data_IF_499537246583
#
_entry.id   IF_499537246583
#
_cell.length_a   1.000
_cell.length_b   1.000
_cell.length_c   1.000
_cell.angle_alpha   90.00
_cell.angle_beta   90.00
_cell.angle_gamma   90.00
#
_symmetry.space_group_name_H-M   'P 1'
#
loop_
_entity.id
_entity.type
_entity.pdbx_description
1 polymer ?
#
# COMPACT_ATOMS: atom_id res chain seq x y z
N UNK A 1 -1.95 39.85 34.45
CA UNK A 1 -2.79 39.04 34.64
C UNK A 1 -3.81 39.68 34.29
N UNK A 2 -4.55 39.76 32.52
CA UNK A 2 -5.34 40.59 31.70
C UNK A 2 -4.92 39.72 29.94
N UNK A 3 -4.17 38.96 29.74
CA UNK A 3 -3.72 38.71 28.25
C UNK A 3 -3.87 37.23 27.99
N UNK A 4 -4.23 36.41 29.13
CA UNK A 4 -4.55 35.22 28.59
C UNK A 4 -6.25 34.64 28.74
N UNK A 5 -7.09 35.26 29.54
CA UNK A 5 -8.32 35.00 29.16
C UNK A 5 -9.44 35.51 27.95
N UNK A 6 -8.95 36.65 26.92
CA UNK A 6 -8.91 36.45 25.81
C UNK A 6 -9.11 35.38 24.89
N UNK A 7 -7.70 34.51 24.82
CA UNK A 7 -7.62 33.71 23.86
C UNK A 7 -8.53 32.48 23.91
N UNK A 8 -8.73 31.98 25.04
CA UNK A 8 -9.70 31.09 25.05
C UNK A 8 -11.17 31.30 24.84
N UNK A 9 -11.87 32.88 24.43
CA UNK A 9 -13.19 33.09 23.96
C UNK A 9 -13.07 32.90 22.79
N UNK A 10 -12.13 33.39 22.13
CA UNK A 10 -11.80 33.35 20.50
C UNK A 10 -11.30 32.17 20.29
N UNK A 11 -11.06 31.23 21.21
CA UNK A 11 -11.01 29.88 20.48
C UNK A 11 -11.99 29.42 20.67
N UNK A 12 -13.36 29.59 20.97
CA UNK A 12 -14.65 28.82 21.06
C UNK A 12 -15.99 28.48 20.08
N UNK A 13 -15.12 28.76 18.79
CA UNK A 13 -15.67 28.80 17.66
C UNK A 13 -15.28 28.70 16.36
N UNK A 14 -14.59 27.77 16.29
CA UNK A 14 -14.40 26.87 15.11
C UNK A 14 -15.09 25.75 14.98
N UNK A 15 -16.83 26.29 14.49
CA UNK A 15 -17.79 25.60 14.33
C UNK A 15 -16.75 24.75 12.92
N UNK A 16 -16.72 23.22 13.37
CA UNK A 16 -16.22 22.62 11.93
C UNK A 16 -17.64 22.34 11.51
N UNK A 17 -17.61 23.37 9.94
CA UNK A 17 -18.73 23.38 9.16
C UNK A 17 -18.99 22.04 8.80
N UNK A 18 -19.68 20.86 9.79
CA UNK A 18 -19.90 19.88 8.92
C UNK A 18 -20.26 19.96 7.25
N UNK A 19 -20.08 20.23 6.08
CA UNK A 19 -20.55 20.13 4.55
C UNK A 19 -21.33 18.63 4.43
N UNK A 20 -20.75 17.55 5.59
CA UNK A 20 -21.70 16.51 4.88
C UNK A 20 -21.83 15.52 6.26
N UNK A 21 -22.94 14.91 6.45
CA UNK A 21 -23.03 14.18 7.99
C UNK A 21 -23.30 12.73 7.68
N UNK A 22 -22.15 11.64 8.27
CA UNK A 22 -22.15 10.59 8.23
C UNK A 22 -23.81 9.74 8.13
N UNK A 23 -23.99 9.08 7.16
CA UNK A 23 -25.35 8.08 6.43
C UNK A 23 -24.90 7.45 7.86
N UNK A 24 -25.44 7.24 8.84
CA UNK A 24 -25.42 6.10 9.97
C UNK A 24 -26.60 5.03 9.37
N UNK A 25 -27.26 5.46 8.71
CA UNK A 25 -27.65 3.75 8.09
C UNK A 25 -27.09 2.87 6.72
N UNK A 26 -25.95 3.79 6.80
CA UNK A 26 -24.67 2.76 5.59
C UNK A 26 -24.17 1.06 6.84
N UNK A 27 -24.82 0.32 5.94
CA UNK A 27 -24.63 -1.19 7.00
C UNK A 27 -23.27 -1.17 7.71
N UNK A 28 -22.12 -1.13 6.58
CA UNK A 28 -20.92 -1.13 6.49
C UNK A 28 -20.52 -0.29 7.85
N UNK A 29 -20.92 1.01 7.98
CA UNK A 29 -19.95 1.83 8.64
C UNK A 29 -20.99 1.42 10.33
N UNK A 30 -21.96 0.76 10.44
CA UNK A 30 -22.72 0.30 11.31
C UNK A 30 -21.86 -0.93 12.23
N UNK A 31 -21.42 -2.04 11.19
CA UNK A 31 -21.19 -3.26 11.44
C UNK A 31 -19.74 -2.68 11.92
N UNK A 32 -18.70 -1.92 11.33
CA UNK A 32 -17.60 -1.30 11.53
C UNK A 32 -17.83 -0.89 13.44
N UNK A 33 -18.25 -0.32 13.67
CA UNK A 33 -18.47 0.68 14.52
C UNK A 33 -19.14 -0.05 16.00
N UNK A 34 -20.15 -1.10 15.56
CA UNK A 34 -20.79 -1.95 16.41
C UNK A 34 -19.93 -2.98 16.58
N UNK A 35 -18.77 -3.30 16.35
CA UNK A 35 -18.07 -4.26 17.06
C UNK A 35 -17.76 -5.72 16.38
N UNK A 36 -18.77 -5.55 15.35
CA UNK A 36 -19.16 -6.79 14.11
C UNK A 36 -17.69 -7.69 13.58
N UNK A 37 -17.39 -8.74 13.05
CA UNK A 37 -16.27 -9.03 12.30
C UNK A 37 -16.07 -8.17 10.77
N UNK A 38 -15.06 -8.03 10.72
CA UNK A 38 -14.49 -6.72 9.61
C UNK A 38 -14.53 -7.73 8.60
N UNK A 39 -13.87 -9.10 8.80
CA UNK A 39 -13.31 -9.52 7.40
C UNK A 39 -14.31 -9.80 6.29
N UNK A 40 -15.58 -10.16 6.53
CA UNK A 40 -16.31 -10.52 4.94
C UNK A 40 -16.90 -9.16 4.14
N UNK A 41 -16.42 -8.01 4.71
CA UNK A 41 -16.23 -7.14 3.95
C UNK A 41 -15.48 -6.22 4.02
N UNK A 42 -14.38 -6.25 4.95
CA UNK A 42 -12.99 -5.35 4.51
C UNK A 42 -11.91 -6.44 4.41
N UNK A 43 -12.14 -7.85 4.39
CA UNK A 43 -10.86 -9.30 3.99
C UNK A 43 -9.73 -8.67 4.80
N UNK A 44 -9.65 -7.98 6.04
CA UNK A 44 -9.06 -7.55 6.90
C UNK A 44 -9.50 -7.80 8.47
N UNK A 45 -8.67 -8.27 9.08
CA UNK A 45 -9.08 -8.69 11.05
C UNK A 45 -9.84 -7.57 11.19
N UNK A 46 -10.28 -7.02 12.47
CA UNK A 46 -10.33 -5.92 13.13
C UNK A 46 -9.34 -4.99 13.81
N UNK A 47 -8.35 -6.04 14.41
CA UNK A 47 -7.16 -5.39 14.52
C UNK A 47 -6.28 -4.74 13.53
N UNK A 48 -6.17 -5.64 12.54
CA UNK A 48 -5.38 -5.01 10.96
C UNK A 48 -6.27 -3.41 10.78
N UNK A 49 -7.11 -3.66 10.45
CA UNK A 49 -7.98 -2.24 10.08
C UNK A 49 -7.75 -1.19 11.61
N UNK A 50 -7.94 -1.68 12.86
CA UNK A 50 -7.27 -0.64 13.67
C UNK A 50 -6.03 -0.06 13.43
N UNK A 51 -4.93 -1.30 13.56
CA UNK A 51 -3.61 -0.42 13.44
C UNK A 51 -3.60 -0.09 12.40
N UNK A 52 -4.17 -0.02 11.35
CA UNK A 52 -4.31 1.02 10.01
C UNK A 52 -4.73 2.38 9.89
N UNK A 53 -6.09 2.38 10.75
CA UNK A 53 -6.43 3.34 11.42
C UNK A 53 -5.17 4.50 12.46
N UNK A 54 -4.77 3.55 13.16
CA UNK A 54 -3.32 4.12 14.08
C UNK A 54 -2.04 4.71 12.90
N UNK A 55 -1.87 3.97 12.28
CA UNK A 55 -1.12 4.22 11.32
C UNK A 55 -1.02 5.79 10.25
N UNK A 56 -2.48 5.52 9.82
CA UNK A 56 -2.87 7.03 9.13
C UNK A 56 -3.28 7.89 9.89
N UNK A 57 -3.10 7.76 11.64
CA UNK A 57 -4.27 8.85 12.46
C UNK A 57 -3.12 10.23 11.87
N UNK A 58 -3.64 11.17 11.54
CA UNK A 58 -3.12 11.98 10.93
C UNK A 58 -4.29 13.24 11.40
N UNK A 59 -3.80 14.33 12.62
CA UNK A 59 -4.96 14.97 12.79
C UNK A 59 -5.61 16.02 11.60
N UNK A 60 -6.32 16.31 11.40
CA UNK A 60 -7.22 16.66 9.80
C UNK A 60 -8.61 17.53 10.64
N UNK A 61 -7.90 18.57 10.09
CA UNK A 61 -9.40 19.88 10.24
C UNK A 61 -10.57 19.57 9.29
N UNK A 62 -10.05 18.80 7.83
CA UNK A 62 -10.90 18.94 6.83
C UNK A 62 -11.24 17.37 6.22
N UNK A 63 -12.21 16.96 5.61
CA UNK A 63 -12.24 15.94 5.41
C UNK A 63 -13.82 14.86 6.13
N UNK A 64 -13.64 13.88 5.65
CA UNK A 64 -14.64 12.49 6.31
C UNK A 64 -14.26 12.58 7.65
N UNK A 65 -12.94 12.21 8.14
CA UNK A 65 -12.39 12.10 9.21
C UNK A 65 -11.53 10.54 8.47
N UNK A 66 -9.92 10.75 9.12
CA UNK A 66 -9.21 9.47 8.72
C UNK A 66 -10.17 8.28 8.64
N UNK A 67 -10.74 7.67 9.84
CA UNK A 67 -11.50 6.39 9.83
C UNK A 67 -12.66 6.32 8.57
N UNK A 68 -13.22 7.27 8.21
CA UNK A 68 -14.02 6.90 7.30
C UNK A 68 -13.33 7.63 5.97
N UNK A 69 -12.41 7.86 5.86
CA UNK A 69 -11.72 7.63 4.28
C UNK A 69 -10.61 6.31 4.34
N UNK A 70 -10.12 5.42 5.49
CA UNK A 70 -9.79 4.39 5.58
C UNK A 70 -10.91 3.18 5.64
N UNK A 71 -11.70 3.37 5.53
CA UNK A 71 -12.99 2.11 5.39
C UNK A 71 -13.12 2.16 3.88
N UNK A 72 -13.52 3.31 3.59
CA UNK A 72 -13.74 3.53 1.93
C UNK A 72 -12.83 3.17 1.18
N UNK A 73 -11.99 3.46 1.40
CA UNK A 73 -10.56 2.76 1.08
C UNK A 73 -10.40 1.09 0.90
N UNK A 74 -10.81 1.03 1.99
CA UNK A 74 -10.24 -0.55 2.35
C UNK A 74 -11.87 -1.20 1.28
N UNK A 75 -12.97 -0.79 1.48
CA UNK A 75 -14.25 -1.17 0.39
C UNK A 75 -13.72 -1.47 -0.98
N UNK A 76 -12.77 -0.19 -1.40
CA UNK A 76 -12.46 0.34 -2.59
C UNK A 76 -11.42 -0.95 -3.30
N UNK A 77 -10.53 -1.52 -1.96
CA UNK A 77 -9.70 -2.69 -2.64
C UNK A 77 -10.61 -3.95 -2.68
N UNK A 78 -11.29 -4.17 -1.53
CA UNK A 78 -12.50 -5.61 -1.58
C UNK A 78 -13.04 -5.55 -2.84
N UNK A 79 -13.63 -4.48 -3.41
CA UNK A 79 -14.17 -4.46 -4.86
C UNK A 79 -14.00 -3.69 -6.06
N UNK A 80 -12.92 -2.87 -6.12
CA UNK A 80 -12.14 -2.58 -7.03
C UNK A 80 -13.17 -1.82 -8.14
N UNK A 81 -14.14 -1.03 -7.41
CA UNK A 81 -15.42 -0.60 -7.90
C UNK A 81 -15.44 0.84 -7.28
N UNK A 82 -15.27 1.86 -7.77
CA UNK A 82 -15.70 3.19 -7.65
C UNK A 82 -17.32 3.49 -7.32
N UNK A 83 -18.28 2.69 -7.99
CA UNK A 83 -19.90 2.73 -8.25
C UNK A 83 -20.36 1.95 -6.75
N UNK A 84 -19.72 0.70 -6.74
CA UNK A 84 -20.05 -0.13 -5.55
C UNK A 84 -19.95 1.02 -3.94
N UNK A 85 -18.62 1.48 -3.93
CA UNK A 85 -18.18 2.08 -2.79
C UNK A 85 -19.34 3.56 -2.83
N UNK A 86 -19.33 4.27 -3.76
CA UNK A 86 -20.39 5.24 -4.27
C UNK A 86 -21.82 4.96 -3.32
N UNK A 87 -22.35 4.23 -3.82
CA UNK A 87 -23.49 3.34 -3.25
C UNK A 87 -23.67 3.38 -1.90
N UNK A 88 -22.52 2.28 -1.38
CA UNK A 88 -22.16 1.78 -0.36
C UNK A 88 -22.12 2.51 0.89
N UNK A 89 -21.49 3.65 0.62
CA UNK A 89 -21.46 4.86 1.83
C UNK A 89 -22.01 6.28 1.48
N UNK A 90 -23.01 5.85 0.75
CA UNK A 90 -23.81 7.45 0.05
C UNK A 90 -23.19 8.53 -0.58
N UNK A 91 -22.45 8.59 -1.32
CA UNK A 91 -20.75 9.32 -1.63
C UNK A 91 -20.68 9.50 -2.72
N UNK A 92 -20.97 10.59 -3.84
CA UNK A 92 -20.30 11.02 -5.05
C UNK A 92 -19.11 10.63 -5.34
N UNK A 93 -18.86 9.84 -6.60
CA UNK A 93 -18.09 8.80 -7.02
C UNK A 93 -16.90 9.73 -7.28
N UNK A 94 -16.88 11.11 -7.55
CA UNK A 94 -15.82 11.47 -7.67
C UNK A 94 -14.81 11.94 -6.04
N UNK A 95 -16.06 11.97 -4.79
CA UNK A 95 -15.36 12.22 -3.86
C UNK A 95 -14.76 10.77 -3.45
N UNK A 96 -15.16 9.52 -4.04
CA UNK A 96 -14.79 8.36 -3.65
C UNK A 96 -13.03 8.26 -4.19
N UNK A 97 -13.13 8.81 -5.52
CA UNK A 97 -11.80 8.87 -6.22
C UNK A 97 -10.90 9.53 -5.44
N UNK A 98 -11.02 10.72 -5.44
CA UNK A 98 -10.33 11.66 -4.28
C UNK A 98 -9.52 10.98 -2.54
N UNK A 99 -10.37 10.39 -2.24
CA UNK A 99 -10.92 9.57 -0.77
C UNK A 99 -9.71 8.50 -0.89
N UNK A 100 -9.51 7.76 -2.39
CA UNK A 100 -9.18 6.40 -2.68
C UNK A 100 -7.46 6.73 -3.29
N UNK A 101 -7.24 8.47 -3.79
CA UNK A 101 -6.04 8.05 -3.90
C UNK A 101 -5.17 8.91 -2.89
N UNK A 102 -6.13 9.61 -2.25
CA UNK A 102 -5.08 10.15 -1.07
C UNK A 102 -4.63 9.14 -0.18
N UNK A 103 -5.96 8.46 0.40
CA UNK A 103 -5.23 6.84 1.32
C UNK A 103 -4.04 6.37 0.94
N UNK A 104 -4.46 6.29 -0.82
CA UNK A 104 -2.99 5.47 -1.27
C UNK A 104 -1.67 5.95 -1.24
N UNK A 105 -1.95 7.68 -1.39
CA UNK A 105 -0.82 8.52 -1.14
C UNK A 105 0.11 8.37 0.23
N UNK A 106 -0.78 8.69 1.38
CA UNK A 106 -0.51 8.06 2.23
C UNK A 106 0.30 7.41 2.90
N UNK A 107 -0.63 5.93 2.20
CA UNK A 107 0.14 4.80 2.65
C UNK A 107 1.44 4.48 1.87
N UNK A 108 1.50 5.14 0.79
CA UNK A 108 2.57 5.28 -0.19
C UNK A 108 3.92 5.59 0.14
N UNK A 109 3.64 7.37 1.39
CA UNK A 109 4.37 7.84 2.22
C UNK A 109 5.03 6.71 3.37
N UNK A 110 4.27 6.04 3.61
CA UNK A 110 4.50 5.09 5.48
C UNK A 110 4.89 3.90 4.72
N UNK A 111 5.33 3.06 3.71
CA UNK A 111 5.53 2.07 3.06
C UNK A 111 7.20 1.61 3.45
N UNK A 112 7.78 3.01 3.09
CA UNK A 112 9.21 2.42 3.19
C UNK A 112 9.58 2.45 4.79
N UNK A 113 8.70 2.92 5.68
CA UNK A 113 9.27 2.78 7.11
C UNK A 113 9.04 1.44 7.38
N UNK A 114 7.57 0.86 6.91
CA UNK A 114 7.05 -0.41 7.35
C UNK A 114 7.64 -1.77 6.63
N UNK A 115 7.99 -1.63 5.01
CA UNK A 115 8.53 -2.35 4.54
C UNK A 115 10.37 -1.98 4.22
N UNK A 116 10.90 -2.50 5.06
CA UNK A 116 12.54 -2.57 5.20
C UNK A 116 13.44 -3.87 5.09
N UNK A 117 13.97 -3.65 4.31
CA UNK A 117 15.42 -5.03 4.26
C UNK A 117 15.84 -5.00 5.52
N UNK A 118 15.99 -6.04 6.22
CA UNK A 118 16.67 -6.19 7.65
C UNK A 118 18.64 -5.32 6.94
N UNK A 119 18.92 -4.55 8.19
CA UNK A 119 20.37 -3.65 7.71
C UNK A 119 21.35 -4.35 8.90
N UNK A 120 21.11 -4.90 9.85
CA UNK A 120 21.88 -4.94 10.91
C UNK A 120 22.47 -6.76 10.44
N UNK A 121 23.75 -6.96 11.20
CA UNK A 121 24.07 -8.81 10.89
C UNK A 121 22.77 -9.10 11.85
N UNK A 122 22.58 -8.92 13.00
CA UNK A 122 21.76 -9.64 13.54
C UNK A 122 20.53 -9.97 13.36
N UNK A 123 20.09 -8.70 12.51
CA UNK A 123 18.50 -9.07 11.51
C UNK A 123 18.63 -10.04 10.51
N UNK A 124 19.76 -10.07 9.78
CA UNK A 124 20.02 -10.86 8.96
C UNK A 124 20.61 -12.21 9.59
N UNK A 125 20.96 -12.58 10.25
CA UNK A 125 21.35 -13.73 11.61
C UNK A 125 19.79 -14.35 12.08
N UNK A 126 18.93 -13.33 12.78
CA UNK A 126 17.41 -13.66 12.93
C UNK A 126 16.42 -14.55 11.91
N UNK A 127 16.62 -13.68 10.30
CA UNK A 127 16.24 -14.25 9.66
C UNK A 127 16.48 -15.48 8.38
N UNK A 128 17.74 -15.92 8.56
CA UNK A 128 18.43 -16.96 8.27
C UNK A 128 18.08 -18.01 9.33
N UNK A 129 18.56 -17.74 10.43
CA UNK A 129 18.26 -18.94 12.07
C UNK A 129 16.54 -19.19 11.70
N UNK A 130 15.57 -18.45 11.63
CA UNK A 130 14.33 -18.18 11.19
C UNK A 130 14.09 -19.27 9.87
N UNK A 131 14.49 -19.66 8.66
CA UNK A 131 14.13 -19.89 7.48
C UNK A 131 14.51 -21.36 8.16
N UNK A 132 16.09 -21.33 8.26
CA UNK A 132 16.90 -22.88 8.90
C UNK A 132 15.77 -24.14 9.90
N UNK A 133 15.53 -23.26 10.76
CA UNK A 133 14.45 -23.66 11.80
C UNK A 133 13.14 -24.13 10.77
N UNK A 134 12.30 -23.50 10.07
CA UNK A 134 11.20 -23.86 9.36
C UNK A 134 11.31 -24.98 8.16
N UNK A 135 12.74 -25.16 7.69
CA UNK A 135 13.09 -25.75 6.56
C UNK A 135 13.57 -27.44 7.01
N UNK A 136 13.82 -27.52 8.55
CA UNK A 136 14.54 -28.14 9.29
C UNK A 136 16.58 -28.40 8.86
N UNK A 137 16.74 -27.52 8.07
CA UNK A 137 18.07 -27.73 7.82
C UNK A 137 18.71 -26.28 7.52
N UNK A 138 20.24 -26.34 8.17
CA UNK A 138 21.21 -25.42 8.36
C UNK A 138 21.72 -24.96 7.11
N UNK A 139 21.46 -25.73 6.08
CA UNK A 139 21.91 -24.77 4.56
C UNK A 139 20.94 -23.49 4.06
N UNK A 140 19.60 -23.21 4.98
CA UNK A 140 18.85 -21.93 5.09
C UNK A 140 19.40 -21.14 6.15
N UNK A 141 20.74 -21.10 6.86
CA UNK A 141 21.11 -20.08 7.69
C UNK A 141 21.54 -18.90 7.28
N UNK A 142 21.83 -18.84 5.56
CA UNK A 142 21.94 -17.21 4.62
C UNK A 142 20.73 -17.08 4.50
N UNK A 143 19.76 -17.88 4.32
CA UNK A 143 18.67 -17.22 3.97
C UNK A 143 18.29 -15.97 4.40
N UNK A 144 18.38 -14.58 3.24
CA UNK A 144 18.14 -13.45 3.31
C UNK A 144 15.98 -12.92 3.21
N UNK A 145 15.57 -14.02 2.66
CA UNK A 145 14.07 -13.56 2.63
C UNK A 145 13.61 -15.12 1.30
N UNK A 146 12.39 -15.03 1.29
CA UNK A 146 11.33 -15.76 0.12
C UNK A 146 10.92 -14.75 -0.60
N UNK A 147 11.52 -14.82 -2.00
CA UNK A 147 10.70 -14.21 -3.16
C UNK A 147 10.11 -15.27 -4.16
N UNK A 148 9.00 -13.90 -4.37
CA UNK A 148 7.94 -14.49 -5.03
C UNK A 148 7.78 -12.92 -5.99
N UNK A 149 6.84 -13.63 -7.04
CA UNK A 149 6.04 -12.34 -8.12
C UNK A 149 4.89 -12.93 -8.49
N UNK A 150 4.11 -11.87 -8.78
CA UNK A 150 2.51 -12.31 -9.80
C UNK A 150 2.51 -11.29 -10.48
N UNK A 151 1.57 -11.72 -11.37
CA UNK A 151 1.27 -10.73 -12.62
C UNK A 151 -0.14 -10.06 -12.87
N UNK A 152 -0.06 -8.85 -12.35
CA UNK A 152 -1.59 -8.09 -12.35
C UNK A 152 -1.39 -7.60 -13.80
N UNK A 153 -2.83 -7.92 -14.23
CA UNK A 153 -3.50 -7.73 -15.31
C UNK A 153 -4.21 -6.38 -15.64
N UNK A 154 -3.67 -5.46 -16.37
CA UNK A 154 -4.14 -4.24 -16.25
C UNK A 154 -4.83 -4.05 -17.67
N UNK A 155 -5.75 -3.12 -17.97
CA UNK A 155 -5.55 -2.04 -19.12
C UNK A 155 -4.15 -1.76 -20.14
N UNK A 156 -4.60 -1.82 -21.14
CA UNK A 156 -2.95 -1.88 -22.08
C UNK A 156 -3.44 0.08 -21.66
N UNK A 157 -1.88 0.85 -21.59
CA UNK A 157 -1.80 2.42 -21.37
C UNK A 157 -1.95 2.83 -23.01
N UNK A 158 -2.47 4.19 -22.79
CA UNK A 158 -2.32 4.97 -24.47
C UNK A 158 -1.20 4.46 -25.13
N UNK A 159 -1.11 4.41 -26.60
CA UNK A 159 0.23 4.72 -27.32
C UNK A 159 0.92 5.68 -27.19
N UNK A 160 1.84 5.66 -26.88
CA UNK A 160 3.13 4.63 -27.99
C UNK A 160 3.50 3.67 -26.62
N UNK A 161 2.90 3.70 -25.08
CA UNK A 161 3.48 3.04 -24.68
C UNK A 161 2.98 1.75 -24.13
N UNK A 162 1.95 1.39 -25.42
CA UNK A 162 0.72 0.35 -24.91
C UNK A 162 1.45 -1.47 -25.29
N UNK A 163 2.58 -0.98 -25.82
CA UNK A 163 3.86 -1.96 -25.87
C UNK A 163 4.61 -2.34 -24.91
N UNK A 164 4.94 -1.23 -23.93
CA UNK A 164 5.87 -1.58 -22.87
C UNK A 164 5.26 -2.40 -21.99
N UNK A 165 4.01 -2.56 -22.13
CA UNK A 165 3.41 -3.74 -20.69
C UNK A 165 2.72 -4.99 -21.42
N UNK A 166 2.77 -5.37 -22.79
CA UNK A 166 2.70 -6.27 -23.08
C UNK A 166 3.96 -7.50 -22.81
N UNK A 167 3.64 -8.34 -21.97
CA UNK A 167 4.02 -9.68 -21.46
C UNK A 167 4.29 -11.04 -22.76
N UNK A 168 5.03 -11.87 -22.76
CA UNK A 168 5.59 -12.92 -23.60
C UNK A 168 3.82 -13.10 -24.31
N UNK A 169 2.78 -13.32 -22.98
CA UNK A 169 1.63 -14.06 -23.93
C UNK A 169 0.41 -12.72 -24.24
N UNK A 170 1.15 -11.71 -24.42
CA UNK A 170 0.64 -11.01 -24.92
C UNK A 170 -0.50 -9.74 -24.88
N UNK A 171 -0.97 -9.96 -23.47
CA UNK A 171 -1.52 -9.00 -22.75
C UNK A 171 -0.94 -8.35 -21.86
N UNK A 172 -1.45 -6.91 -21.29
CA UNK A 172 -1.05 -5.63 -20.60
C UNK A 172 -0.98 -6.15 -19.53
N UNK A 173 0.22 -6.20 -18.69
CA UNK A 173 0.61 -6.40 -17.33
C UNK A 173 1.24 -5.83 -16.40
N UNK A 174 1.37 -5.76 -15.31
CA UNK A 174 2.60 -5.29 -14.47
C UNK A 174 2.39 -6.12 -13.81
N UNK A 175 4.13 -6.27 -13.25
CA UNK A 175 4.56 -7.71 -11.93
C UNK A 175 5.07 -6.98 -11.11
N UNK A 176 4.25 -7.58 -10.09
CA UNK A 176 4.81 -7.67 -8.56
C UNK A 176 5.67 -8.86 -8.45
N UNK A 177 6.95 -8.10 -7.44
CA UNK A 177 7.96 -8.81 -6.70
C UNK A 177 7.80 -8.67 -5.38
N UNK A 178 7.75 -9.51 -4.34
CA UNK A 178 7.83 -9.54 -3.20
C UNK A 178 8.74 -10.15 -2.43
N UNK A 179 9.48 -9.63 -1.44
CA UNK A 179 9.99 -10.74 -0.32
C UNK A 179 9.68 -10.88 0.99
N UNK A 180 9.76 -11.91 1.23
CA UNK A 180 9.06 -12.06 2.86
C UNK A 180 9.96 -12.57 3.50
N UNK A 181 10.36 -12.36 5.05
CA UNK A 181 11.18 -12.64 6.05
C UNK A 181 10.43 -14.41 6.04
N UNK A 182 11.32 -14.95 7.15
CA UNK A 182 10.53 -16.29 7.93
C UNK A 182 9.33 -16.26 8.86
N UNK A 183 8.68 -14.68 8.96
CA UNK A 183 7.70 -15.08 9.64
C UNK A 183 6.56 -14.50 8.71
N UNK A 184 6.76 -14.76 7.50
CA UNK A 184 5.82 -14.21 6.37
C UNK A 184 5.42 -12.88 5.98
N UNK A 185 6.83 -12.01 7.01
CA UNK A 185 6.32 -10.13 6.93
C UNK A 185 7.07 -10.01 5.74
N UNK A 186 6.46 -9.10 4.66
CA UNK A 186 7.64 -8.39 3.52
C UNK A 186 8.31 -7.82 4.27
N UNK A 187 9.25 -7.36 3.83
CA UNK A 187 10.62 -6.83 3.91
C UNK A 187 11.30 -6.10 2.88
N UNK A 188 10.39 -6.45 1.50
CA UNK A 188 10.71 -5.62 0.17
C UNK A 188 9.14 -6.00 -0.61
N UNK A 189 8.74 -5.15 -1.28
CA UNK A 189 8.03 -5.08 -2.68
C UNK A 189 8.23 -4.18 -3.70
N UNK A 190 8.71 -4.69 -4.99
CA UNK A 190 8.59 -4.08 -6.16
C UNK A 190 8.21 -3.99 -7.21
N UNK A 191 7.08 -3.38 -7.83
CA UNK A 191 6.33 -3.53 -8.82
C UNK A 191 7.10 -2.48 -10.23
N UNK A 192 6.88 -3.65 -11.23
CA UNK A 192 7.72 -3.07 -12.63
C UNK A 192 6.63 -3.67 -13.60
N UNK A 193 6.79 -2.82 -14.75
CA UNK A 193 6.48 -2.77 -16.06
C UNK A 193 7.66 -3.97 -16.79
N UNK A 194 7.22 -5.08 -17.40
CA UNK A 194 8.35 -5.93 -18.38
C UNK A 194 8.89 -5.48 -19.27
N UNK A 195 9.87 -4.12 -19.91
CA UNK A 195 10.45 -4.34 -20.97
C UNK A 195 11.25 -5.03 -20.94
N UNK A 196 11.10 -6.25 -21.89
CA UNK A 196 11.98 -7.24 -22.09
C UNK A 196 13.20 -6.79 -22.44
N UNK A 197 14.24 -6.23 -21.60
CA UNK A 197 15.60 -5.62 -21.69
C UNK A 197 15.46 -4.26 -22.19
N UNK A 198 16.32 -3.17 -21.82
CA UNK A 198 16.18 -2.43 -21.15
C UNK A 198 16.49 -1.42 -23.07
N UNK A 199 16.40 -2.29 -23.93
CA UNK A 199 16.96 -1.74 -24.71
C UNK A 199 15.77 -1.70 -26.41
N UNK A 200 14.80 -1.05 -26.03
CA UNK A 200 14.14 -0.68 -27.21
C UNK A 200 12.72 0.14 -27.50
N UNK A 201 12.99 0.90 -25.95
CA UNK A 201 11.87 1.90 -26.05
C UNK A 201 12.82 3.60 -25.95
N UNK A 202 13.89 3.59 -26.29
CA UNK A 202 15.08 4.81 -26.60
C UNK A 202 14.73 4.97 -28.25
N UNK A 203 14.58 5.59 -28.57
CA UNK A 203 14.48 6.74 -29.61
C UNK A 203 15.14 7.46 -29.15
N UNK A 204 16.43 8.22 -29.75
CA UNK A 204 17.74 9.67 -29.22
C UNK A 204 16.84 10.39 -29.12
N UNK A 205 17.37 10.52 -27.73
CA UNK A 205 18.06 11.64 -27.13
C UNK A 205 18.16 11.42 -25.52
N UNK A 206 19.08 11.86 -25.37
CA UNK A 206 20.65 11.77 -24.28
C UNK A 206 19.22 12.17 -22.92
N UNK A 207 19.59 11.41 -21.66
CA UNK A 207 19.14 11.91 -20.26
C UNK A 207 20.46 10.93 -19.05
N UNK A 208 21.45 11.53 -18.59
CA UNK A 208 22.47 11.10 -17.78
C UNK A 208 21.61 9.99 -16.75
N UNK A 209 22.16 8.89 -16.81
CA UNK A 209 21.84 7.87 -15.54
C UNK A 209 21.79 7.72 -14.20
N UNK A 210 20.20 8.46 -13.86
CA UNK A 210 20.40 8.48 -12.29
C UNK A 210 21.15 7.45 -11.79
N UNK A 211 22.24 7.58 -10.48
CA UNK A 211 22.75 6.72 -10.07
C UNK A 211 21.90 5.47 -9.66
N UNK A 212 22.14 4.18 -10.72
CA UNK A 212 22.22 3.03 -10.59
C UNK A 212 22.71 2.76 -9.09
N UNK A 213 21.57 2.57 -7.91
CA UNK A 213 22.20 1.71 -6.50
C UNK A 213 22.78 0.42 -7.26
N UNK A 214 24.29 0.44 -7.09
CA UNK A 214 25.08 -0.62 -7.67
C UNK A 214 24.61 -1.92 -6.77
N UNK A 215 23.91 -2.79 -6.97
CA UNK A 215 24.21 -4.31 -6.55
C UNK A 215 24.91 -4.92 -7.01
N UNK A 216 26.21 -5.06 -6.46
CA UNK A 216 27.77 -6.16 -7.02
C UNK A 216 26.60 -7.87 -6.86
N UNK A 217 26.76 -8.43 -8.14
CA UNK A 217 26.58 -9.95 -8.24
C UNK A 217 27.66 -10.15 -7.09
N UNK A 218 27.36 -11.61 -6.56
CA UNK A 218 26.69 -12.73 -7.88
C UNK A 218 25.39 -13.60 -6.93
N UNK A 219 24.34 -13.51 -7.75
CA UNK A 219 23.50 -14.68 -7.39
C UNK A 219 22.72 -15.57 -8.61
N UNK A 220 24.12 -16.02 -9.01
CA UNK A 220 23.54 -17.39 -9.88
C UNK A 220 23.58 -18.60 -9.15
N UNK A 221 22.67 -19.15 -8.60
CA UNK A 221 23.07 -20.83 -8.09
C UNK A 221 22.93 -21.53 -9.19
N UNK A 222 24.04 -22.06 -9.17
CA UNK A 222 24.32 -23.27 -9.96
C UNK A 222 23.59 -24.23 -9.91
N UNK A 223 22.69 -24.81 -10.76
CA UNK A 223 22.19 -25.84 -10.93
C UNK A 223 23.10 -26.80 -11.31
N UNK A 224 23.73 -27.57 -10.11
CA UNK A 224 24.18 -29.23 -10.44
C UNK A 224 23.45 -30.27 -10.17
#
# INVERSE_FOLDING_TARGET
>A
MLMLSAYWHLAASAETVSYAWLNRAVPLLRLFFEGEDTCPDFRLSRVSVIGLLQLLDQERDQGWGPAIEVLVFLVWLASASYRVVSRAFNMPRTMVHNVVHHVCGDLLQMMPYIIRVPSTAEELRKVGDGFARLAGHGAFHKAMGAIDGCHIRIKAPGEPHAQCYRNRKLFPLIQLQAVCNHAGVFIYVFGFWLPRFRAQCQGPQEQPPLPLCHIPGPWAIPVG
#
